data_IF_745818594048
#
_entry.id   IF_745818594048
#
_cell.length_a   1.000
_cell.length_b   1.000
_cell.length_c   1.000
_cell.angle_alpha   90.00
_cell.angle_beta   90.00
_cell.angle_gamma   90.00
#
_symmetry.space_group_name_H-M   'P 1'
#
loop_
_entity.id
_entity.type
_entity.pdbx_description
1 polymer ?
#
# COMPACT_ATOMS: atom_id res chain seq x y z
N UNK A 1 22.78 -13.37 5.51
CA UNK A 1 22.09 -13.98 4.10
C UNK A 1 21.13 -14.13 4.52
N UNK A 2 20.07 -14.72 4.82
CA UNK A 2 18.36 -14.52 4.89
C UNK A 2 17.94 -13.69 5.56
N UNK A 3 18.62 -12.64 6.53
CA UNK A 3 17.83 -11.40 6.60
C UNK A 3 17.84 -10.38 5.50
N UNK A 4 19.08 -10.31 4.81
CA UNK A 4 19.17 -9.26 3.45
C UNK A 4 18.47 -9.69 2.59
N UNK A 5 17.91 -10.97 2.29
CA UNK A 5 17.33 -11.30 1.37
C UNK A 5 15.74 -11.09 1.57
N UNK A 6 15.68 -11.68 3.06
CA UNK A 6 13.76 -11.31 3.68
C UNK A 6 13.81 -8.99 3.78
N UNK A 7 15.23 -8.94 3.82
CA UNK A 7 14.84 -6.94 3.77
C UNK A 7 14.30 -6.68 2.28
N UNK A 8 15.33 -7.18 1.20
CA UNK A 8 14.78 -7.16 -0.24
C UNK A 8 13.73 -7.61 -0.13
N UNK A 9 13.22 -8.56 0.03
CA UNK A 9 12.15 -9.37 -0.29
C UNK A 9 10.88 -7.79 0.09
N UNK A 10 10.92 -8.09 1.38
CA UNK A 10 10.17 -6.89 2.06
C UNK A 10 10.35 -5.40 1.12
N UNK A 11 11.39 -4.87 0.92
CA UNK A 11 10.84 -3.59 -0.01
C UNK A 11 10.75 -3.83 -1.12
N UNK A 12 11.01 -5.06 -2.26
CA UNK A 12 10.46 -5.06 -3.46
C UNK A 12 8.77 -5.50 -3.11
N UNK A 13 8.44 -6.03 -2.20
CA UNK A 13 6.57 -6.31 -2.28
C UNK A 13 5.82 -5.11 -1.77
N UNK A 14 7.32 -4.29 -0.97
CA UNK A 14 6.44 -2.86 -0.56
C UNK A 14 5.91 -1.59 -1.66
N UNK A 15 7.09 -1.58 -2.66
CA UNK A 15 7.29 -0.57 -4.03
C UNK A 15 6.42 -1.23 -5.19
N UNK A 16 6.04 -2.42 -5.20
CA UNK A 16 4.94 -3.02 -5.95
C UNK A 16 3.92 -2.82 -5.47
N UNK A 17 3.86 -3.14 -4.07
CA UNK A 17 2.14 -2.44 -3.48
C UNK A 17 1.93 -0.71 -3.40
N UNK A 18 2.74 -0.28 -3.43
CA UNK A 18 3.06 1.22 -3.27
C UNK A 18 3.03 1.92 -4.85
N UNK A 19 3.16 1.30 -5.82
CA UNK A 19 2.68 1.70 -7.06
C UNK A 19 1.22 1.30 -7.68
N UNK A 20 1.12 0.40 -7.33
CA UNK A 20 -0.27 -0.54 -7.37
C UNK A 20 -1.10 0.80 -7.26
N UNK A 21 -1.32 0.96 -5.38
CA UNK A 21 -1.75 2.36 -4.87
C UNK A 21 -1.82 3.42 -5.87
N UNK A 22 -0.81 3.93 -6.27
CA UNK A 22 -0.52 5.31 -7.31
C UNK A 22 -0.98 4.90 -8.24
N UNK A 23 -1.19 3.74 -9.05
CA UNK A 23 -1.75 3.60 -9.83
C UNK A 23 -3.38 3.18 -10.14
N UNK A 24 -4.27 2.87 -8.74
CA UNK A 24 -5.36 3.35 -8.56
C UNK A 24 -6.13 4.49 -8.01
N UNK A 25 -4.99 5.63 -8.20
CA UNK A 25 -5.54 6.91 -7.22
C UNK A 25 -5.59 7.40 -8.68
N UNK A 26 -4.69 7.32 -9.60
CA UNK A 26 -4.01 7.77 -10.81
C UNK A 26 -5.00 8.11 -12.03
N UNK A 27 -5.69 6.45 -12.00
CA UNK A 27 -7.08 6.37 -13.07
C UNK A 27 -8.07 6.89 -12.44
N UNK A 28 -8.21 6.24 -10.90
CA UNK A 28 -9.57 7.12 -10.25
C UNK A 28 -9.75 8.79 -10.87
N UNK A 29 -8.46 9.61 -10.93
CA UNK A 29 -8.49 10.76 -10.85
C UNK A 29 -8.45 11.66 -12.40
N UNK A 30 -7.87 11.06 -13.09
CA UNK A 30 -7.38 10.33 -14.40
C UNK A 30 -8.05 9.44 -15.21
N UNK A 31 -9.42 9.74 -15.57
CA UNK A 31 -10.17 7.97 -16.08
C UNK A 31 -10.07 7.43 -17.59
N UNK A 32 -9.53 6.80 -17.93
CA UNK A 32 -8.86 6.36 -19.27
C UNK A 32 -9.74 5.19 -19.16
N UNK A 33 -10.96 5.52 -20.66
CA UNK A 33 -11.92 4.73 -21.21
C UNK A 33 -11.23 3.29 -21.07
N UNK A 34 -11.65 2.24 -20.95
CA UNK A 34 -11.57 0.52 -20.61
C UNK A 34 -9.85 0.47 -19.72
N UNK A 35 -9.58 1.35 -18.96
CA UNK A 35 -8.31 0.98 -17.91
C UNK A 35 -8.41 0.89 -16.76
N UNK A 36 -10.17 1.13 -16.08
CA UNK A 36 -10.25 0.46 -14.67
C UNK A 36 -10.30 -1.31 -14.36
N UNK A 37 -10.90 -1.60 -15.37
CA UNK A 37 -11.30 -3.16 -15.24
C UNK A 37 -9.79 -3.87 -14.96
N UNK A 38 -8.81 -3.64 -16.46
CA UNK A 38 -7.80 -4.23 -16.26
C UNK A 38 -6.80 -3.96 -15.32
N UNK A 39 -6.62 -2.41 -14.52
CA UNK A 39 -6.76 -2.26 -13.36
C UNK A 39 -7.04 -3.18 -11.91
N UNK A 40 -8.05 -3.25 -11.85
CA UNK A 40 -8.57 -4.21 -11.09
C UNK A 40 -8.21 -5.47 -11.02
N UNK A 41 -8.08 -6.03 -12.44
CA UNK A 41 -7.47 -7.49 -12.30
C UNK A 41 -5.84 -7.50 -12.21
N UNK A 42 -5.17 -6.41 -12.22
CA UNK A 42 -4.00 -6.51 -11.86
C UNK A 42 -4.07 -5.61 -10.36
N UNK A 43 -5.15 -5.25 -9.46
CA UNK A 43 -4.73 -5.13 -8.30
C UNK A 43 -4.40 -6.42 -7.50
N UNK A 44 -5.82 -7.14 -8.30
CA UNK A 44 -6.20 -8.56 -7.37
C UNK A 44 -5.05 -9.72 -7.24
N UNK A 45 -3.98 -9.19 -8.57
CA UNK A 45 -3.12 -10.54 -9.27
C UNK A 45 -1.83 -10.20 -8.39
N UNK A 46 -1.53 -8.55 -8.15
CA UNK A 46 -0.44 -8.12 -8.18
C UNK A 46 -0.41 -7.55 -7.04
N UNK A 47 -1.03 -6.22 -7.10
CA UNK A 47 -1.13 -5.71 -5.90
C UNK A 47 -1.50 -5.83 -4.16
N UNK A 48 -2.60 -6.76 -4.16
CA UNK A 48 -2.90 -7.46 -3.12
C UNK A 48 -2.24 -8.25 -2.52
N UNK A 49 -1.65 -9.31 -3.39
CA UNK A 49 -0.53 -10.16 -3.03
C UNK A 49 1.12 -9.67 -2.48
N UNK A 50 1.34 -8.32 -3.04
CA UNK A 50 2.56 -7.66 -2.92
C UNK A 50 2.27 -6.93 -1.53
N UNK A 51 0.93 -6.40 -1.19
CA UNK A 51 0.46 -5.96 0.09
C UNK A 51 0.78 -6.85 1.50
N UNK A 52 0.16 -8.31 0.97
CA UNK A 52 0.02 -9.67 2.02
C UNK A 52 1.66 -9.91 2.85
N UNK A 53 2.80 -10.03 0.94
CA UNK A 53 3.82 -10.36 1.17
C UNK A 53 4.83 -9.33 1.94
N UNK A 54 4.64 -8.20 1.66
CA UNK A 54 4.96 -7.05 2.62
C UNK A 54 5.06 -6.70 4.10
N UNK A 55 3.80 -7.59 4.45
CA UNK A 55 3.51 -7.71 5.62
C UNK A 55 3.96 -8.77 6.51
N UNK A 56 3.78 -10.12 5.86
CA UNK A 56 4.63 -11.01 6.13
C UNK A 56 6.26 -11.38 6.35
N UNK A 57 6.52 -10.38 5.50
CA UNK A 57 8.21 -10.35 5.60
C UNK A 57 8.42 -9.38 6.32
N UNK A 58 7.70 -8.13 6.75
CA UNK A 58 7.87 -7.29 7.95
C UNK A 58 7.59 -8.05 8.99
N UNK A 59 6.89 -8.48 9.44
CA UNK A 59 6.76 -9.42 10.72
C UNK A 59 7.97 -10.52 10.23
N UNK A 60 8.61 -10.57 9.98
CA UNK A 60 9.66 -11.53 9.70
C UNK A 60 10.82 -11.29 9.71
N UNK A 61 10.99 -10.39 9.57
CA UNK A 61 12.13 -8.95 10.04
C UNK A 61 12.08 -8.59 11.58
N UNK A 62 10.75 -8.59 12.01
CA UNK A 62 10.71 -7.95 13.27
C UNK A 62 10.92 -9.63 14.10
N UNK A 63 10.41 -10.88 13.64
CA UNK A 63 11.30 -11.86 14.15
C UNK A 63 13.22 -11.80 14.15
N UNK A 64 13.07 -11.41 13.40
CA UNK A 64 15.17 -11.94 12.83
C UNK A 64 15.27 -11.10 13.44
N UNK A 65 14.77 -9.81 13.75
CA UNK A 65 15.53 -8.39 14.46
C UNK A 65 15.33 -8.80 15.91
N UNK A 66 14.56 -9.10 16.89
CA UNK A 66 14.16 -9.12 17.87
C UNK A 66 13.29 -8.02 18.30
N UNK A 67 12.58 -7.35 17.69
CA UNK A 67 12.25 -5.88 17.73
C UNK A 67 10.62 -5.43 18.23
N UNK A 68 9.94 -6.95 18.55
CA UNK A 68 8.81 -7.46 18.98
C UNK A 68 8.42 -6.39 20.45
N UNK A 69 9.36 -6.22 21.19
CA UNK A 69 9.75 -5.10 22.45
C UNK A 69 9.91 -3.74 22.11
N UNK A 70 10.40 -3.70 20.88
CA UNK A 70 10.36 -2.06 20.59
C UNK A 70 9.51 -1.02 20.60
N UNK A 71 9.31 -0.10 21.20
CA UNK A 71 8.28 0.82 20.67
C UNK A 71 7.88 1.29 19.28
N UNK A 72 8.97 1.54 18.55
CA UNK A 72 8.62 2.32 17.12
C UNK A 72 8.30 1.08 16.22
N UNK A 73 8.41 -0.26 16.78
CA UNK A 73 7.64 -1.13 15.63
C UNK A 73 6.43 -1.51 15.96
N UNK A 74 6.16 -0.84 17.20
CA UNK A 74 4.47 -0.88 17.69
C UNK A 74 3.89 0.65 16.91
N UNK A 75 4.30 1.74 16.98
CA UNK A 75 4.33 2.65 15.92
C UNK A 75 3.97 2.22 14.17
N UNK A 76 4.90 1.68 14.19
CA UNK A 76 5.12 1.02 12.42
C UNK A 76 4.03 0.53 12.03
N UNK A 77 3.60 -0.43 12.82
CA UNK A 77 2.32 -1.03 12.67
C UNK A 77 1.50 -0.39 12.52
N UNK A 78 0.83 0.03 13.40
CA UNK A 78 0.08 0.98 13.23
C UNK A 78 -0.24 1.86 11.65
N UNK A 79 0.43 2.34 11.76
CA UNK A 79 0.59 2.96 10.27
C UNK A 79 0.74 2.38 9.12
N UNK A 80 1.46 1.08 8.77
CA UNK A 80 1.28 0.40 8.05
C UNK A 80 -0.29 -0.74 7.84
N UNK A 81 -1.19 -0.70 9.11
CA UNK A 81 -2.01 -0.86 9.14
C UNK A 81 -3.09 -0.07 8.07
N UNK A 82 -2.82 1.40 8.72
CA UNK A 82 -3.55 2.66 8.33
C UNK A 82 -3.50 2.31 6.53
N UNK A 83 -2.15 2.03 6.35
CA UNK A 83 -1.76 2.10 4.69
C UNK A 83 -2.59 0.79 3.89
N UNK A 84 -2.61 -0.18 5.20
CA UNK A 84 -3.38 -1.47 4.53
C UNK A 84 -4.97 -1.34 4.14
N UNK A 85 -5.62 -0.04 4.85
CA UNK A 85 -6.97 0.19 5.44
C UNK A 85 -7.03 1.37 3.89
N UNK A 86 -6.32 2.14 4.16
CA UNK A 86 -6.00 3.17 2.57
C UNK A 86 -5.76 2.42 0.97
N UNK A 87 -5.82 1.24 1.13
CA UNK A 87 -5.51 0.36 -0.02
C UNK A 87 -7.11 -0.29 -0.18
N UNK A 88 -7.48 -0.61 1.04
CA UNK A 88 -8.83 -1.77 0.65
C UNK A 88 -9.75 -0.28 0.51
N UNK A 89 -9.64 0.89 0.88
CA UNK A 89 -10.18 1.92 0.76
C UNK A 89 -10.52 2.64 -0.79
N UNK A 90 -8.82 2.40 -1.75
CA UNK A 90 -8.98 2.50 -3.33
C UNK A 90 -9.55 1.26 -3.70
N UNK A 91 -9.62 0.21 -3.58
CA UNK A 91 -9.90 -1.09 -4.25
C UNK A 91 -11.76 -0.54 -4.22
N UNK A 92 -12.12 -0.43 -3.05
CA UNK A 92 -13.29 -0.23 -3.09
C UNK A 92 -14.18 1.12 -3.88
N UNK A 93 -13.20 1.64 -3.64
CA UNK A 93 -13.68 3.18 -4.68
C UNK A 93 -13.48 2.76 -6.19
N UNK A 94 -12.45 2.03 -7.23
CA UNK A 94 -12.14 1.31 -8.11
C UNK A 94 -13.18 0.55 -8.17
N UNK A 95 -13.89 -0.47 -7.73
CA UNK A 95 -15.07 -1.27 -7.73
C UNK A 95 -15.93 -0.41 -8.49
N UNK A 96 -16.38 0.78 -7.18
CA UNK A 96 -17.09 1.74 -7.68
C UNK A 96 -17.55 2.70 -8.67
N UNK A 97 -16.22 2.98 -9.13
CA UNK A 97 -16.50 3.40 -10.59
C UNK A 97 -16.11 2.60 -12.13
N UNK A 98 -15.61 1.10 -11.71
CA UNK A 98 -16.13 0.49 -13.00
C UNK A 98 -17.67 0.55 -12.88
N UNK A 99 -18.90 0.33 -11.67
CA UNK A 99 -20.28 0.39 -11.94
C UNK A 99 -20.68 1.46 -12.61
N UNK A 100 -20.14 2.51 -12.09
CA UNK A 100 -20.61 3.95 -12.18
C UNK A 100 -20.20 4.56 -13.32
N UNK A 101 -20.66 4.14 -14.90
CA UNK A 101 -19.93 4.67 -16.07
C UNK A 101 -20.37 5.74 -16.58
N UNK A 102 -20.13 6.99 -17.58
CA UNK A 102 -19.14 8.17 -16.62
C UNK A 102 -20.18 9.17 -16.38
N UNK A 103 -20.87 9.01 -15.27
CA UNK A 103 -22.20 10.22 -15.10
C UNK A 103 -21.74 10.65 -13.94
N UNK A 104 -20.25 11.59 -13.86
CA UNK A 104 -20.02 12.59 -12.49
C UNK A 104 -19.17 11.61 -11.26
N UNK A 105 -18.02 10.81 -11.69
CA UNK A 105 -17.73 10.59 -10.69
C UNK A 105 -16.61 12.03 -9.71
N UNK A 106 -17.50 12.38 -8.64
CA UNK A 106 -16.84 13.23 -7.38
C UNK A 106 -15.57 13.06 -7.39
N UNK A 107 -14.53 13.75 -7.13
CA UNK A 107 -13.02 13.89 -7.24
C UNK A 107 -12.57 13.40 -6.07
N UNK A 108 -13.08 11.80 -5.82
CA UNK A 108 -13.05 11.12 -4.91
C UNK A 108 -12.13 10.63 -4.69
N UNK A 109 -10.41 11.38 -4.56
CA UNK A 109 -9.52 10.76 -4.38
C UNK A 109 -8.20 11.54 -4.59
N UNK A 110 -8.23 13.19 -4.00
CA UNK A 110 -7.56 14.16 -3.61
C UNK A 110 -6.47 13.60 -2.50
N UNK A 111 -7.05 13.54 -1.21
CA UNK A 111 -6.20 13.33 -0.20
C UNK A 111 -5.44 11.76 -0.25
N UNK A 112 -6.02 10.85 -1.23
CA UNK A 112 -5.29 9.80 -0.85
C UNK A 112 -4.15 9.37 -0.94
N UNK A 113 -3.59 10.71 -1.97
CA UNK A 113 -1.76 10.43 -2.70
C UNK A 113 -1.25 10.89 -1.48
N UNK A 114 -1.61 11.92 -0.93
CA UNK A 114 -0.78 13.03 0.21
C UNK A 114 -0.91 12.58 1.63
N UNK A 115 -1.96 11.31 1.54
CA UNK A 115 -1.94 10.81 2.98
C UNK A 115 -1.35 9.31 2.57
N UNK A 116 -1.48 8.66 1.83
CA UNK A 116 -0.46 7.82 1.43
C UNK A 116 1.08 7.73 1.42
N UNK A 117 1.21 9.04 0.72
CA UNK A 117 2.49 9.59 1.04
C UNK A 117 3.30 10.20 2.43
N UNK A 118 2.63 10.72 2.82
CA UNK A 118 3.12 11.20 4.61
C UNK A 118 2.89 9.86 5.58
N UNK A 119 2.08 8.55 5.49
CA UNK A 119 2.28 7.24 5.98
C UNK A 119 3.24 6.02 5.17
N UNK A 120 3.61 6.31 4.16
CA UNK A 120 5.09 5.92 3.61
C UNK A 120 6.50 6.88 4.25
N UNK A 121 6.18 7.97 4.40
CA UNK A 121 7.46 8.85 4.74
C UNK A 121 7.27 8.31 6.44
N UNK A 122 6.65 8.35 7.33
CA UNK A 122 6.47 8.23 8.54
C UNK A 122 7.11 6.76 9.05
N UNK A 123 6.57 5.59 7.63
CA UNK A 123 6.99 4.18 8.29
C UNK A 123 8.43 3.87 7.81
N UNK A 124 8.88 4.90 6.88
CA UNK A 124 10.29 4.99 6.67
C UNK A 124 11.35 5.64 7.76
N UNK A 125 10.78 6.64 8.62
CA UNK A 125 10.95 7.50 9.43
C UNK A 125 11.60 6.51 10.71
N UNK A 126 10.18 5.86 10.92
CA UNK A 126 10.70 4.80 12.15
C UNK A 126 11.62 4.06 12.20
N UNK A 127 11.48 3.23 10.97
CA UNK A 127 12.44 2.19 10.59
C UNK A 127 13.77 2.59 10.40
N UNK A 128 14.03 3.95 10.24
CA UNK A 128 15.36 4.35 9.73
C UNK A 128 16.29 4.96 11.21
N UNK A 129 15.18 5.67 12.03
CA UNK A 129 16.07 6.42 13.15
C UNK A 129 15.59 5.72 14.26
N UNK A 130 14.82 4.55 14.05
CA UNK A 130 14.38 3.35 15.48
C UNK A 130 14.14 4.44 16.98
N UNK A 131 13.74 5.68 17.22
CA UNK A 131 13.24 6.19 18.42
C UNK A 131 13.40 5.26 19.37
#
# INVERSE_FOLDING_TARGET
>A
MLYEITKAAHLATLFVWIGGMIAVVLALRYPVDGFLKPLKAYDRAVTTPAMILALSFGILLGVQGGWFTSSWLGMKILLVLGLSGLHGALVGKLRRAIWESPGGAEPSGRLLLPVGTVLLALIVLLVTIKP
#
